data_IF_136568938585
#
_entry.id   IF_136568938585
#
_cell.length_a   1.000
_cell.length_b   1.000
_cell.length_c   1.000
_cell.angle_alpha   90.00
_cell.angle_beta   90.00
_cell.angle_gamma   90.00
#
_symmetry.space_group_name_H-M   'P 1'
#
loop_
_entity.id
_entity.type
_entity.pdbx_description
1 polymer ?
#
# COMPACT_ATOMS: atom_id res chain seq x y z
N UNK A 1 23.14 21.71 -20.37
CA UNK A 1 22.83 20.00 -21.00
C UNK A 1 21.73 19.30 -21.87
N UNK A 2 21.55 19.04 -22.35
CA UNK A 2 20.32 19.21 -23.69
C UNK A 2 19.67 17.85 -22.46
N UNK A 3 17.74 17.98 -22.71
CA UNK A 3 17.23 17.60 -22.15
C UNK A 3 16.54 17.12 -23.45
N UNK A 4 16.08 15.44 -24.34
CA UNK A 4 15.42 15.16 -25.53
C UNK A 4 13.80 15.65 -24.46
N UNK A 5 12.98 16.18 -25.87
CA UNK A 5 11.31 15.79 -25.19
C UNK A 5 11.21 15.07 -26.13
N UNK A 6 10.48 14.15 -25.54
CA UNK A 6 9.41 13.26 -26.82
C UNK A 6 8.06 13.20 -26.21
N UNK A 7 7.19 13.59 -27.38
CA UNK A 7 5.80 13.12 -26.84
C UNK A 7 5.37 11.10 -27.84
N UNK A 8 4.45 10.50 -27.21
CA UNK A 8 3.83 10.20 -28.43
C UNK A 8 2.52 9.22 -27.24
N UNK A 9 1.40 9.46 -27.24
CA UNK A 9 0.41 8.16 -27.42
C UNK A 9 -1.05 8.36 -28.18
N UNK A 10 -1.60 7.85 -28.77
CA UNK A 10 -2.98 7.88 -29.78
C UNK A 10 -4.11 6.51 -29.34
N UNK A 11 -5.05 6.93 -28.59
CA UNK A 11 -6.35 5.63 -28.44
C UNK A 11 -7.11 5.34 -29.42
N UNK A 12 -7.56 3.72 -29.48
CA UNK A 12 -8.12 3.06 -30.16
C UNK A 12 -9.50 3.21 -29.45
N UNK A 13 -10.75 2.61 -30.49
CA UNK A 13 -12.10 2.67 -30.15
C UNK A 13 -12.38 1.46 -29.79
N UNK A 14 -11.45 0.18 -29.22
CA UNK A 14 -11.57 -1.15 -28.83
C UNK A 14 -11.05 -1.15 -27.26
N UNK A 15 -10.48 0.15 -26.83
CA UNK A 15 -9.76 0.34 -25.41
C UNK A 15 -8.65 -0.67 -25.43
N UNK A 16 -7.71 -0.72 -26.24
CA UNK A 16 -6.97 -1.24 -26.22
C UNK A 16 -5.56 -0.11 -26.31
N UNK A 17 -4.30 -0.25 -25.99
CA UNK A 17 -3.02 0.56 -26.20
C UNK A 17 -2.21 -0.28 -26.85
N UNK A 18 -1.82 -0.06 -27.91
CA UNK A 18 -0.57 -0.77 -28.84
C UNK A 18 0.60 0.56 -29.02
N UNK A 19 1.77 0.15 -28.91
CA UNK A 19 2.61 0.56 -29.33
C UNK A 19 4.28 -0.11 -30.18
N UNK A 20 4.58 -0.60 -31.31
CA UNK A 20 5.02 -0.76 -32.02
C UNK A 20 6.93 -0.68 -31.56
N UNK A 21 7.25 -1.94 -30.64
CA UNK A 21 8.41 -2.69 -31.45
C UNK A 21 8.52 -3.33 -30.01
N UNK A 22 8.49 -4.82 -30.46
CA UNK A 22 8.89 -6.21 -30.48
C UNK A 22 8.96 -6.51 -28.47
N UNK A 23 7.80 -7.24 -28.04
CA UNK A 23 7.47 -8.15 -27.02
C UNK A 23 7.19 -7.27 -25.96
N UNK A 24 6.62 -7.46 -25.11
CA UNK A 24 6.04 -7.81 -23.97
C UNK A 24 4.26 -8.28 -23.85
N UNK A 25 4.08 -9.12 -23.59
CA UNK A 25 2.41 -9.51 -23.07
C UNK A 25 1.59 -8.90 -21.52
N UNK A 26 0.36 -7.71 -21.20
CA UNK A 26 0.41 -7.38 -20.63
C UNK A 26 -1.20 -7.74 -20.38
N UNK A 27 -1.05 -8.51 -18.41
CA UNK A 27 -1.93 -8.57 -17.96
C UNK A 27 -2.06 -7.43 -16.61
N UNK A 28 -1.81 -6.17 -16.21
CA UNK A 28 -2.18 -5.65 -15.22
C UNK A 28 -0.38 -5.35 -14.97
N UNK A 29 0.11 -4.31 -15.26
CA UNK A 29 1.80 -4.06 -15.83
C UNK A 29 2.08 -2.70 -15.84
N UNK A 30 2.79 -2.70 -14.68
CA UNK A 30 3.50 -1.39 -15.32
C UNK A 30 5.21 -1.28 -15.33
N UNK A 31 5.86 -0.83 -15.89
CA UNK A 31 7.35 -0.76 -15.86
C UNK A 31 7.81 0.20 -15.42
N UNK A 32 8.92 0.20 -14.19
CA UNK A 32 9.40 1.68 -14.07
C UNK A 32 11.18 1.30 -13.97
N UNK A 33 11.64 2.28 -15.08
CA UNK A 33 13.25 2.48 -15.23
C UNK A 33 13.97 2.88 -13.83
N UNK A 34 15.23 2.77 -14.40
CA UNK A 34 16.55 2.86 -12.88
C UNK A 34 16.21 4.20 -12.34
N UNK A 35 15.26 4.93 -12.32
CA UNK A 35 15.24 5.98 -11.09
C UNK A 35 14.19 5.91 -10.69
N UNK A 36 14.08 5.10 -9.50
CA UNK A 36 13.22 5.24 -8.58
C UNK A 36 12.96 6.19 -7.84
N UNK A 37 13.69 7.08 -7.56
CA UNK A 37 13.25 8.76 -6.89
C UNK A 37 12.41 9.80 -8.23
N UNK A 38 12.01 9.11 -9.15
CA UNK A 38 11.33 9.75 -9.92
C UNK A 38 9.60 9.19 -10.11
N UNK A 39 9.36 8.30 -9.38
CA UNK A 39 8.19 7.50 -9.74
C UNK A 39 6.32 7.95 -9.65
N UNK A 40 6.53 9.36 -9.19
CA UNK A 40 5.40 10.29 -9.09
C UNK A 40 5.87 11.34 -9.95
N UNK A 41 6.73 11.65 -10.71
CA UNK A 41 6.93 13.00 -11.56
C UNK A 41 6.56 12.62 -13.01
N UNK A 42 7.13 11.80 -13.33
CA UNK A 42 6.45 11.29 -15.09
C UNK A 42 4.53 10.84 -15.17
N UNK A 43 4.06 11.71 -16.12
CA UNK A 43 3.28 11.66 -16.34
C UNK A 43 2.17 10.53 -16.48
N UNK A 44 3.49 9.58 -17.05
CA UNK A 44 3.00 8.09 -17.06
C UNK A 44 2.44 7.55 -15.83
N UNK A 45 3.15 7.75 -14.52
CA UNK A 45 2.69 7.35 -13.33
C UNK A 45 1.55 8.01 -12.93
N UNK A 46 1.14 8.99 -13.34
CA UNK A 46 -0.17 9.76 -12.80
C UNK A 46 -1.40 8.73 -13.16
N UNK A 47 -1.24 8.52 -14.22
CA UNK A 47 -2.64 7.89 -15.05
C UNK A 47 -2.54 6.05 -14.16
N UNK A 48 -1.41 5.58 -14.54
CA UNK A 48 -1.82 4.32 -13.45
C UNK A 48 -1.87 4.61 -11.77
N UNK A 49 -1.33 5.45 -11.30
CA UNK A 49 -1.83 5.93 -9.89
C UNK A 49 -3.59 5.77 -9.43
N UNK A 50 -3.47 6.96 -10.55
CA UNK A 50 -5.25 6.97 -10.81
C UNK A 50 -6.55 5.49 -11.08
N UNK A 51 -5.71 5.16 -12.04
CA UNK A 51 -6.30 3.60 -12.65
C UNK A 51 -6.51 2.60 -11.26
N UNK A 52 -4.75 2.90 -10.83
CA UNK A 52 -4.91 1.98 -9.58
C UNK A 52 -6.17 2.49 -8.58
N UNK A 53 -6.32 3.49 -8.09
CA UNK A 53 -7.31 4.09 -7.23
C UNK A 53 -8.49 4.11 -7.79
N UNK A 54 -9.14 4.46 -9.20
CA UNK A 54 -10.37 3.92 -9.88
C UNK A 54 -10.90 2.38 -9.95
N UNK A 55 -9.75 1.39 -9.61
CA UNK A 55 -10.32 0.17 -9.13
C UNK A 55 -9.95 0.01 -7.86
N UNK A 56 -10.27 1.02 -6.96
CA UNK A 56 -9.90 0.79 -5.63
C UNK A 56 -11.78 1.60 -5.24
N UNK A 57 -12.15 1.72 -6.20
CA UNK A 57 -13.65 2.55 -6.08
C UNK A 57 -14.11 1.64 -6.57
N UNK A 58 -14.33 0.18 -7.03
CA UNK A 58 -15.15 -0.72 -7.12
C UNK A 58 -15.09 -1.68 -5.72
N UNK A 59 -14.22 -1.25 -4.77
CA UNK A 59 -14.38 -1.63 -3.36
C UNK A 59 -15.00 -0.71 -2.18
N UNK A 60 -15.89 0.40 -2.80
CA UNK A 60 -16.64 1.51 -2.11
C UNK A 60 -15.74 2.26 -1.59
N UNK A 61 -14.68 2.46 -2.21
CA UNK A 61 -13.33 3.70 -1.74
C UNK A 61 -13.96 4.73 -2.84
N UNK A 62 -14.74 5.61 -2.57
CA UNK A 62 -15.07 6.95 -3.91
C UNK A 62 -14.14 8.04 -3.75
N UNK A 63 -13.18 8.59 -4.28
CA UNK A 63 -12.66 10.05 -3.97
C UNK A 63 -13.47 10.92 -4.82
N UNK A 64 -13.36 12.07 -4.51
CA UNK A 64 -13.63 13.14 -5.10
C UNK A 64 -12.39 13.68 -6.18
N UNK A 65 -13.25 14.35 -7.30
CA UNK A 65 -11.93 15.25 -8.23
C UNK A 65 -10.94 15.55 -7.33
N UNK A 66 -11.20 16.50 -6.17
CA UNK A 66 -9.82 17.02 -5.57
C UNK A 66 -9.38 16.60 -5.13
N UNK A 67 -9.51 14.69 -4.25
CA UNK A 67 -8.29 14.03 -4.09
C UNK A 67 -7.95 13.46 -4.99
N UNK A 68 -8.41 13.08 -6.24
CA UNK A 68 -7.85 12.55 -7.28
C UNK A 68 -6.44 13.28 -7.89
N UNK A 69 -7.02 15.03 -7.88
CA UNK A 69 -5.96 15.56 -8.23
C UNK A 69 -4.84 15.56 -7.05
N UNK A 70 -5.20 15.64 -5.52
CA UNK A 70 -3.78 15.60 -5.00
C UNK A 70 -3.17 14.07 -4.87
N UNK A 71 -3.89 12.91 -5.27
CA UNK A 71 -2.85 11.92 -5.14
C UNK A 71 -2.21 11.71 -6.33
N UNK A 72 -2.41 12.06 -7.84
CA UNK A 72 -1.19 12.52 -8.20
C UNK A 72 -0.72 13.52 -8.97
N UNK A 73 -0.47 14.64 -7.42
CA UNK A 73 0.06 15.47 -7.45
C UNK A 73 1.99 15.20 -7.51
N UNK A 74 2.97 15.35 -8.45
CA UNK A 74 4.20 15.15 -8.07
C UNK A 74 5.02 15.73 -7.24
N UNK A 75 5.57 15.25 -6.53
CA UNK A 75 6.72 16.07 -5.52
C UNK A 75 6.18 16.55 -4.48
N UNK A 76 6.78 17.56 -3.81
CA UNK A 76 6.26 17.97 -2.63
C UNK A 76 4.94 18.94 -2.88
N UNK A 77 4.00 18.08 -2.31
CA UNK A 77 2.32 18.76 -1.99
C UNK A 77 2.36 19.47 -1.03
N UNK A 78 1.50 20.72 -0.96
CA UNK A 78 0.94 21.77 0.10
C UNK A 78 -0.57 21.60 0.13
N UNK A 79 -1.17 21.07 0.87
CA UNK A 79 -2.85 20.83 0.94
C UNK A 79 -3.54 21.65 1.60
N UNK A 80 -3.98 21.89 1.15
CA UNK A 80 -4.88 23.86 2.01
C UNK A 80 -6.64 23.39 2.10
N UNK A 81 -7.29 23.23 2.88
CA UNK A 81 -8.52 22.85 3.05
C UNK A 81 -9.32 22.73 4.49
N UNK A 82 -10.49 23.39 4.51
CA UNK A 82 -11.04 22.88 5.70
C UNK A 82 -10.84 21.82 6.59
N UNK A 83 -11.22 21.62 7.82
CA UNK A 83 -11.45 20.42 8.34
C UNK A 83 -12.56 19.45 7.77
N UNK A 84 -12.51 18.11 8.06
CA UNK A 84 -13.65 17.51 7.10
C UNK A 84 -13.19 17.12 5.40
N UNK A 85 -12.11 18.30 4.68
CA UNK A 85 -12.04 17.99 3.17
C UNK A 85 -11.27 16.85 2.93
N UNK A 86 -10.80 15.64 3.54
CA UNK A 86 -10.16 14.63 3.87
C UNK A 86 -8.68 14.93 3.30
N UNK A 87 -7.69 15.72 3.60
CA UNK A 87 -6.85 15.79 3.53
C UNK A 87 -5.78 14.74 4.06
N UNK A 88 -6.25 14.22 5.40
CA UNK A 88 -5.41 13.29 6.07
C UNK A 88 -5.68 11.99 5.18
N UNK A 89 -6.71 11.70 5.01
CA UNK A 89 -7.50 10.66 4.06
C UNK A 89 -6.85 10.36 3.03
N UNK A 90 -6.43 11.26 1.83
CA UNK A 90 -6.02 11.09 1.04
C UNK A 90 -3.75 11.25 1.06
N UNK A 91 -3.70 11.76 2.07
CA UNK A 91 -2.59 11.73 2.33
C UNK A 91 -1.74 10.06 3.08
N UNK A 92 -3.10 9.23 3.35
CA UNK A 92 -3.20 7.73 4.19
C UNK A 92 -2.97 7.23 2.88
N UNK A 93 -3.75 7.54 1.37
CA UNK A 93 -4.18 6.81 0.51
C UNK A 93 -2.36 7.11 -0.28
N UNK A 94 -1.96 8.32 -0.52
CA UNK A 94 -0.76 8.77 -1.03
C UNK A 94 0.67 7.90 -0.84
N UNK A 95 0.24 7.55 1.12
CA UNK A 95 1.44 6.44 1.67
C UNK A 95 0.65 5.17 1.15
N UNK A 96 -0.03 4.63 0.97
CA UNK A 96 0.07 3.45 0.19
C UNK A 96 0.32 3.19 -1.17
N UNK A 97 -0.27 4.50 -1.80
CA UNK A 97 0.15 4.08 -3.75
C UNK A 97 1.55 4.19 -3.32
N UNK A 98 2.51 4.91 -2.53
CA UNK A 98 4.13 5.17 -2.84
C UNK A 98 4.39 3.74 -2.25
N UNK A 99 4.12 2.88 -1.16
CA UNK A 99 4.25 1.60 -0.64
C UNK A 99 4.37 0.58 -1.85
N UNK A 100 3.01 0.14 -2.21
CA UNK A 100 2.72 -0.48 -2.98
C UNK A 100 3.70 -0.09 -4.62
N UNK A 101 3.56 1.36 -5.28
CA UNK A 101 4.87 1.02 -6.30
C UNK A 101 6.05 0.45 -5.66
N UNK A 102 6.48 1.35 -4.75
CA UNK A 102 7.69 0.59 -4.55
C UNK A 102 8.12 -1.26 -4.26
N UNK A 103 6.69 -1.68 -3.52
CA UNK A 103 6.70 -3.25 -3.67
C UNK A 103 6.81 -3.88 -4.79
N UNK A 104 6.43 -3.20 -5.45
CA UNK A 104 6.02 -3.92 -7.36
C UNK A 104 7.82 -3.61 -7.91
N UNK A 105 8.13 -2.61 -7.74
CA UNK A 105 9.47 -2.20 -8.19
C UNK A 105 10.22 -3.03 -7.53
N UNK A 106 10.33 -3.68 -5.95
CA UNK A 106 11.53 -4.32 -5.61
C UNK A 106 11.59 -5.59 -6.13
N UNK A 107 10.07 -6.34 -6.46
CA UNK A 107 9.66 -7.32 -6.98
C UNK A 107 9.86 -7.17 -8.51
N UNK A 108 10.21 -6.20 -9.52
CA UNK A 108 10.57 -6.42 -10.64
C UNK A 108 11.93 -6.31 -10.73
N UNK A 109 12.97 -5.71 -10.09
CA UNK A 109 13.89 -5.54 -9.95
C UNK A 109 14.58 -7.09 -9.04
N UNK A 110 14.10 -7.89 -8.28
CA UNK A 110 14.38 -8.94 -7.99
C UNK A 110 14.19 -10.45 -9.03
N UNK A 111 13.11 -9.95 -9.94
CA UNK A 111 12.42 -11.18 -10.84
C UNK A 111 13.50 -10.88 -12.23
N UNK A 112 13.95 -9.51 -12.15
CA UNK A 112 14.39 -9.24 -13.55
C UNK A 112 13.91 -9.03 -14.42
N UNK A 113 12.57 -8.77 -13.86
CA UNK A 113 11.34 -8.79 -14.98
C UNK A 113 10.66 -7.29 -15.28
N UNK A 114 10.33 -6.55 -16.37
CA UNK A 114 9.99 -5.52 -16.65
C UNK A 114 8.68 -5.72 -16.41
N UNK A 115 7.63 -6.50 -16.11
CA UNK A 115 6.23 -6.81 -15.68
C UNK A 115 6.14 -7.35 -14.60
N UNK A 116 6.17 -7.33 -13.52
CA UNK A 116 5.37 -7.82 -12.12
C UNK A 116 4.27 -7.67 -11.95
N UNK A 117 3.35 -8.51 -11.16
CA UNK A 117 2.29 -8.41 -10.72
C UNK A 117 2.25 -8.82 -9.26
N UNK A 118 1.55 -7.96 -8.51
CA UNK A 118 1.90 -8.07 -7.05
C UNK A 118 0.55 -8.96 -6.42
N UNK A 119 0.79 -10.28 -5.67
CA UNK A 119 0.49 -10.89 -5.07
C UNK A 119 0.15 -10.78 -3.87
N UNK A 120 -1.08 -11.11 -3.25
CA UNK A 120 -1.37 -11.31 -1.47
C UNK A 120 0.07 -11.13 -0.76
N UNK A 121 0.75 -11.78 -1.26
CA UNK A 121 2.32 -12.63 -0.01
C UNK A 121 2.67 -11.22 -0.25
N UNK A 122 2.99 -9.94 -1.58
CA UNK A 122 3.89 -9.21 -1.76
C UNK A 122 3.48 -8.42 -1.06
N UNK A 123 2.32 -7.85 -0.41
CA UNK A 123 2.01 -6.73 0.46
C UNK A 123 2.43 -7.02 2.08
N UNK A 124 3.00 -8.05 2.41
CA UNK A 124 3.42 -8.34 3.72
C UNK A 124 5.07 -8.39 3.65
N UNK A 125 5.42 -7.96 2.72
CA UNK A 125 7.06 -7.79 2.56
C UNK A 125 7.42 -6.56 2.72
N UNK A 126 8.64 -6.02 3.54
CA UNK A 126 8.56 -4.87 3.71
C UNK A 126 9.36 -4.34 2.58
N UNK A 127 8.93 -3.23 2.20
CA UNK A 127 9.52 -2.76 0.58
C UNK A 127 10.59 -2.00 0.88
N UNK A 128 11.51 -1.69 2.19
CA UNK A 128 11.90 -0.49 2.56
C UNK A 128 12.20 0.81 2.13
N UNK A 129 10.76 1.36 1.39
CA UNK A 129 10.49 2.31 1.61
C UNK A 129 10.46 3.49 2.99
N UNK A 130 11.08 4.19 3.34
CA UNK A 130 11.06 4.96 4.68
C UNK A 130 10.53 6.14 4.45
N UNK A 131 8.94 5.52 4.74
CA UNK A 131 7.33 6.76 4.76
C UNK A 131 6.87 7.28 6.19
N UNK A 132 7.48 7.99 6.48
CA UNK A 132 7.01 8.61 8.26
C UNK A 132 5.80 9.62 7.54
N UNK A 133 4.60 9.36 8.26
CA UNK A 133 3.49 10.14 8.15
C UNK A 133 3.36 10.89 9.65
N UNK A 134 3.41 12.27 10.11
CA UNK A 134 3.48 12.92 11.60
C UNK A 134 2.73 14.16 11.59
N UNK A 135 1.91 14.12 12.67
CA UNK A 135 0.65 14.69 13.16
C UNK A 135 0.89 15.38 14.68
N UNK A 136 0.33 16.49 15.43
CA UNK A 136 0.68 16.41 16.58
C UNK A 136 -0.51 15.99 17.23
N UNK A 137 -1.58 15.28 16.83
CA UNK A 137 -1.98 14.47 17.57
C UNK A 137 -1.75 12.97 17.52
N UNK A 138 -1.87 12.55 19.15
CA UNK A 138 -1.50 10.80 19.27
C UNK A 138 -2.75 9.79 18.51
N UNK A 139 -3.85 10.55 18.58
CA UNK A 139 -5.13 9.78 18.04
C UNK A 139 -6.03 9.89 16.48
N UNK A 140 -4.93 11.10 15.82
CA UNK A 140 -5.12 11.22 14.60
C UNK A 140 -4.05 9.85 13.86
N UNK A 141 -3.15 9.83 14.62
CA UNK A 141 -2.17 9.00 14.31
C UNK A 141 -2.19 7.63 14.27
N UNK A 142 -2.93 7.07 15.33
CA UNK A 142 -3.55 6.04 15.86
C UNK A 142 -4.68 5.30 14.63
N UNK A 143 -5.21 6.68 14.15
CA UNK A 143 -6.53 6.71 13.28
C UNK A 143 -5.98 6.19 11.78
N UNK A 144 -5.40 6.97 11.79
CA UNK A 144 -4.37 6.85 10.01
C UNK A 144 -3.62 5.91 9.91
N UNK A 145 -2.81 5.28 11.08
CA UNK A 145 -2.26 4.11 11.21
C UNK A 145 -3.50 2.38 10.93
N UNK A 146 -4.21 2.82 11.78
CA UNK A 146 -5.67 1.72 11.54
C UNK A 146 -5.98 1.58 9.87
N UNK A 147 -6.82 2.70 9.65
CA UNK A 147 -6.66 3.51 8.61
C UNK A 147 -6.30 2.77 7.12
N UNK A 148 -4.79 3.02 7.19
CA UNK A 148 -3.51 2.76 6.19
C UNK A 148 -3.85 0.87 6.60
N UNK A 149 -3.59 0.07 7.58
CA UNK A 149 -3.84 -0.95 7.66
C UNK A 149 -5.22 -1.90 7.41
N UNK A 150 -6.28 -1.28 7.43
CA UNK A 150 -7.30 -1.76 6.68
C UNK A 150 -7.72 -1.47 5.58
N UNK A 151 -7.13 -0.69 4.97
CA UNK A 151 -6.64 -0.54 2.96
C UNK A 151 -5.69 -1.72 2.88
N UNK A 152 -5.10 -2.02 3.26
CA UNK A 152 -3.95 -3.34 3.35
C UNK A 152 -4.54 -4.58 2.98
N UNK A 153 -4.99 -4.71 4.27
CA UNK A 153 -6.25 -5.81 4.16
C UNK A 153 -6.75 -6.25 3.15
N UNK A 154 -7.79 -5.04 2.83
CA UNK A 154 -8.96 -5.11 2.24
C UNK A 154 -8.57 -5.41 0.34
N UNK A 155 -7.28 -4.77 0.28
CA UNK A 155 -6.23 -4.83 -0.79
C UNK A 155 -5.99 -6.61 -1.01
N UNK A 156 -4.91 -7.31 -0.21
CA UNK A 156 -4.74 -8.52 0.30
C UNK A 156 -6.06 -9.61 0.27
N UNK A 157 -7.37 -9.14 0.43
CA UNK A 157 -8.05 -9.96 0.34
C UNK A 157 -8.74 -10.18 -1.22
N UNK A 158 -8.85 -8.69 -2.05
CA UNK A 158 -9.03 -8.85 -3.34
C UNK A 158 -8.11 -9.56 -4.15
N UNK A 159 -6.71 -9.56 -3.83
CA UNK A 159 -5.36 -9.92 -4.64
C UNK A 159 -5.67 -11.84 -4.42
N UNK A 160 -6.18 -12.42 -3.51
CA UNK A 160 -6.38 -13.24 -2.97
C UNK A 160 -7.16 -14.13 -3.70
N UNK A 161 -8.94 -13.36 -3.66
CA UNK A 161 -9.97 -13.58 -4.27
C UNK A 161 -9.98 -13.58 -5.77
N UNK A 162 -8.85 -12.48 -6.74
CA UNK A 162 -8.49 -12.96 -8.03
C UNK A 162 -7.66 -13.95 -8.32
N UNK A 163 -6.72 -14.88 -7.41
CA UNK A 163 -5.87 -15.62 -7.78
C UNK A 163 -7.13 -16.96 -7.59
N UNK A 164 -7.88 -17.40 -6.72
CA UNK A 164 -8.43 -17.98 -6.42
C UNK A 164 -9.43 -18.31 -7.75
N UNK A 165 -10.06 -17.44 -8.19
CA UNK A 165 -10.69 -16.73 -9.82
C UNK A 165 -10.34 -17.07 -10.82
N UNK A 166 -8.77 -17.03 -11.04
CA UNK A 166 -7.76 -17.32 -12.31
C UNK A 166 -7.53 -19.29 -11.69
N UNK A 167 -7.22 -19.47 -10.81
CA UNK A 167 -7.16 -21.07 -10.88
C UNK A 167 -8.23 -21.82 -11.19
N UNK A 168 -9.78 -21.67 -10.63
CA UNK A 168 -10.98 -22.08 -10.92
C UNK A 168 -10.92 -22.05 -12.50
N UNK A 169 -11.02 -20.50 -13.26
CA UNK A 169 -10.75 -20.97 -14.73
C UNK A 169 -9.52 -21.81 -15.32
N UNK A 170 -8.58 -21.75 -14.64
CA UNK A 170 -7.22 -22.64 -15.45
C UNK A 170 -7.83 -24.07 -15.57
N UNK A 171 -8.44 -24.54 -14.89
CA UNK A 171 -9.39 -26.08 -13.81
C UNK A 171 -10.47 -26.19 -14.82
N UNK A 172 -11.12 -25.45 -14.88
CA UNK A 172 -12.19 -25.80 -16.31
C UNK A 172 -12.11 -25.67 -17.60
N UNK A 173 -10.55 -25.03 -17.71
CA UNK A 173 -10.21 -25.13 -19.03
C UNK A 173 -9.49 -26.73 -19.61
N UNK A 174 -8.70 -27.33 -18.41
CA UNK A 174 -8.21 -28.21 -18.29
C UNK A 174 -9.08 -29.18 -18.65
N UNK A 175 -10.49 -29.59 -17.73
CA UNK A 175 -11.44 -30.24 -18.17
C UNK A 175 -12.08 -30.21 -19.26
N UNK A 176 -12.34 -29.19 -19.93
CA UNK A 176 -13.14 -28.93 -20.86
C UNK A 176 -12.25 -29.50 -22.30
N UNK A 177 -10.30 -29.24 -21.86
CA UNK A 177 -9.49 -29.94 -23.28
C UNK A 177 -9.89 -31.82 -22.76
N UNK A 178 -9.70 -31.77 -21.65
CA UNK A 178 -9.67 -33.52 -21.54
C UNK A 178 -10.79 -34.10 -22.37
N UNK A 179 -11.59 -33.71 -22.29
CA UNK A 179 -12.88 -34.07 -22.72
C UNK A 179 -12.88 -34.36 -24.20
N UNK A 180 -12.14 -33.15 -24.78
CA UNK A 180 -12.14 -32.65 -26.41
C UNK A 180 -10.44 -33.55 -26.63
N UNK A 181 -10.01 -34.20 -25.76
CA UNK A 181 -8.77 -35.08 -26.53
C UNK A 181 -8.77 -36.83 -26.18
N UNK A 182 -9.94 -36.78 -25.33
CA UNK A 182 -10.00 -38.24 -25.65
C UNK A 182 -10.70 -39.56 -26.81
N UNK A 183 -9.92 -38.25 -27.92
CA UNK A 183 -9.80 -39.15 -29.21
C UNK A 183 -8.70 -39.39 -30.23
N UNK A 184 -7.49 -39.29 -29.03
CA UNK A 184 -5.92 -39.17 -29.83
C UNK A 184 -5.21 -39.17 -28.93
N UNK A 185 -4.58 -40.73 -28.70
CA UNK A 185 -3.41 -41.13 -27.44
C UNK A 185 -2.92 -40.90 -26.51
N UNK A 186 -2.43 -42.05 -25.81
CA UNK A 186 -2.12 -42.25 -24.33
C UNK A 186 -0.56 -41.94 -24.60
N UNK A 187 0.16 -40.88 -23.91
CA UNK A 187 1.00 -40.93 -23.05
C UNK A 187 1.39 -39.76 -22.48
N UNK A 188 1.68 -38.87 -21.16
CA UNK A 188 2.72 -38.14 -20.43
C UNK A 188 1.88 -36.74 -20.26
N UNK A 189 1.08 -36.98 -19.00
CA UNK A 189 0.96 -35.70 -18.06
C UNK A 189 0.96 -35.81 -17.01
N UNK A 190 1.48 -36.35 -16.36
CA UNK A 190 1.35 -36.48 -14.65
C UNK A 190 2.27 -35.46 -14.11
N UNK A 191 3.06 -34.55 -14.17
CA UNK A 191 3.79 -34.29 -13.40
C UNK A 191 3.30 -32.41 -13.08
N UNK A 192 2.46 -32.00 -14.11
CA UNK A 192 1.82 -30.71 -14.04
C UNK A 192 0.70 -30.35 -13.16
N UNK A 193 -0.05 -31.59 -12.45
CA UNK A 193 -1.27 -31.33 -11.55
C UNK A 193 -0.89 -31.34 -9.85
N UNK A 194 0.36 -31.69 -9.65
CA UNK A 194 0.78 -31.93 -8.55
C UNK A 194 1.05 -30.54 -7.74
N UNK A 195 1.63 -29.89 -8.48
CA UNK A 195 2.16 -28.09 -7.94
C UNK A 195 0.85 -27.50 -7.90
N UNK A 196 -0.18 -27.30 -8.29
CA UNK A 196 -1.31 -26.84 -8.42
C UNK A 196 -2.54 -27.53 -7.04
N UNK A 197 -2.16 -28.75 -6.92
CA UNK A 197 -2.93 -29.03 -5.49
C UNK A 197 -2.50 -28.62 -3.89
N UNK A 198 -1.09 -28.45 -4.22
CA UNK A 198 -0.28 -27.91 -2.97
C UNK A 198 -0.70 -26.16 -2.85
N UNK A 199 -1.03 -25.19 -3.70
CA UNK A 199 -1.12 -24.02 -3.86
C UNK A 199 -2.81 -23.74 -3.09
N UNK A 200 -3.27 -24.54 -3.69
CA UNK A 200 -4.95 -24.44 -2.97
C UNK A 200 -4.45 -25.55 -1.68
N UNK A 201 -4.50 -26.53 -1.35
CA UNK A 201 -4.23 -26.94 0.01
C UNK A 201 -4.47 -25.84 1.20
N UNK A 202 -3.37 -24.83 1.01
CA UNK A 202 -2.59 -24.03 1.60
C UNK A 202 -3.98 -22.66 1.92
N UNK A 203 -4.45 -22.64 0.71
CA UNK A 203 -5.79 -21.65 0.53
C UNK A 203 -7.14 -22.03 1.36
N UNK A 204 -7.56 -22.99 1.98
CA UNK A 204 -9.14 -23.55 2.18
C UNK A 204 -8.67 -23.62 3.87
N UNK A 205 -7.89 -23.25 4.71
CA UNK A 205 -7.82 -23.12 5.98
C UNK A 205 -8.19 -21.84 6.53
N UNK A 206 -8.39 -20.68 5.49
CA UNK A 206 -8.88 -19.65 6.00
C UNK A 206 -10.22 -19.25 5.30
N UNK A 207 -11.35 -19.82 6.43
CA UNK A 207 -12.64 -19.18 5.75
C UNK A 207 -13.35 -19.22 7.06
N UNK A 208 -13.93 -17.59 7.26
CA UNK A 208 -15.00 -16.45 7.58
C UNK A 208 -15.00 -15.77 7.25
N UNK A 209 -15.85 -14.87 6.95
CA UNK A 209 -16.39 -13.65 6.96
C UNK A 209 -17.00 -13.48 5.43
N UNK A 210 -17.71 -13.62 5.28
CA UNK A 210 -19.10 -12.93 4.63
C UNK A 210 -20.23 -11.78 5.00
N UNK A 211 -19.83 -10.76 5.52
CA UNK A 211 -21.20 -9.93 5.79
C UNK A 211 -20.61 -8.16 6.43
N UNK A 212 -19.78 -7.34 6.07
CA UNK A 212 -19.47 -6.18 6.68
C UNK A 212 -19.45 -5.30 5.97
N UNK A 213 -19.22 -5.25 4.55
CA UNK A 213 -18.67 -4.13 3.55
C UNK A 213 -18.98 -3.01 3.64
N UNK A 214 -20.64 -2.65 3.60
CA UNK A 214 -21.14 -1.40 3.56
C UNK A 214 -21.53 -0.66 5.08
N UNK A 215 -21.18 -0.84 6.14
CA UNK A 215 -21.45 -0.27 7.53
C UNK A 215 -20.48 0.19 7.49
N UNK A 216 -19.46 -0.26 7.95
CA UNK A 216 -18.26 0.05 8.60
C UNK A 216 -17.10 0.96 7.83
N UNK A 217 -17.35 1.88 6.32
CA UNK A 217 -16.62 3.11 5.78
C UNK A 217 -17.26 3.62 6.08
N UNK A 218 -18.59 4.07 5.91
CA UNK A 218 -19.61 5.31 6.91
C UNK A 218 -19.18 5.04 8.41
N UNK A 219 -19.27 3.98 9.01
CA UNK A 219 -18.92 4.54 10.86
C UNK A 219 -17.53 5.04 10.98
N UNK A 220 -16.58 4.09 10.39
CA UNK A 220 -15.50 5.02 10.41
C UNK A 220 -15.02 6.65 9.99
N UNK A 221 -15.80 7.07 8.68
CA UNK A 221 -16.11 8.34 8.44
C UNK A 221 -16.97 9.33 9.43
N UNK A 222 -17.71 8.70 10.05
CA UNK A 222 -18.24 9.56 11.36
C UNK A 222 -17.53 9.45 12.16
N UNK A 223 -16.79 8.27 12.70
CA UNK A 223 -15.65 8.24 14.11
C UNK A 223 -14.68 9.42 14.09
N UNK A 224 -13.89 9.13 12.82
CA UNK A 224 -12.66 10.04 12.63
C UNK A 224 -13.55 11.64 12.68
N UNK A 225 -14.52 12.15 12.15
CA UNK A 225 -15.45 13.19 12.73
C UNK A 225 -15.79 13.37 14.18
N UNK A 226 -15.92 12.54 14.59
CA UNK A 226 -16.52 12.62 16.14
C UNK A 226 -15.44 12.97 16.83
N UNK A 227 -14.35 12.00 16.98
CA UNK A 227 -12.92 12.08 17.84
C UNK A 227 -11.93 13.42 17.26
N UNK A 228 -12.15 14.38 16.30
CA UNK A 228 -11.93 15.66 15.86
C UNK A 228 -12.45 16.77 17.10
N UNK A 229 -13.92 16.46 17.53
CA UNK A 229 -14.76 17.01 18.18
C UNK A 229 -13.87 16.55 19.97
N UNK A 230 -14.00 15.53 20.11
CA UNK A 230 -13.68 14.62 21.54
C UNK A 230 -12.27 15.55 22.55
N UNK A 231 -11.62 15.66 21.51
CA UNK A 231 -10.10 16.33 22.19
C UNK A 231 -10.01 17.38 23.34
N UNK A 232 -10.97 17.11 23.99
CA UNK A 232 -10.59 17.54 25.40
C UNK A 232 -10.80 16.44 26.76
N UNK A 233 -10.43 15.60 26.96
CA UNK A 233 -10.10 14.58 27.69
C UNK A 233 -9.49 13.50 27.57
N UNK A 234 -8.52 13.25 26.94
CA UNK A 234 -7.93 11.83 27.24
C UNK A 234 -6.33 12.25 26.68
N UNK A 235 -5.40 12.55 27.63
CA UNK A 235 -3.94 12.79 27.77
C UNK A 235 -3.39 11.38 28.64
N UNK A 236 -4.45 10.64 29.25
CA UNK A 236 -4.23 9.57 30.17
C UNK A 236 -3.57 8.63 29.12
N UNK A 237 -5.02 8.03 28.48
CA UNK A 237 -4.85 7.00 27.28
C UNK A 237 -3.69 6.80 26.45
N UNK A 238 -3.16 8.27 26.29
CA UNK A 238 -2.26 8.58 24.94
C UNK A 238 -1.21 7.97 25.39
N UNK A 239 -0.09 7.73 26.37
CA UNK A 239 0.93 7.54 26.66
C UNK A 239 0.80 5.08 26.65
N UNK A 240 -0.32 5.05 27.02
CA UNK A 240 -0.26 3.66 26.84
C UNK A 240 -0.52 3.01 25.09
N UNK A 241 -0.98 3.94 24.31
CA UNK A 241 -1.22 3.53 23.13
C UNK A 241 0.22 3.74 22.08
N UNK A 242 0.84 4.39 22.94
CA UNK A 242 2.55 5.02 22.11
C UNK A 242 3.42 3.85 22.71
N UNK A 243 3.11 3.00 23.65
CA UNK A 243 3.98 2.17 23.82
C UNK A 243 3.64 0.80 23.22
N UNK A 244 2.51 0.37 22.57
CA UNK A 244 2.27 -1.03 21.93
C UNK A 244 2.34 -0.15 20.63
N UNK A 245 2.89 0.71 20.37
CA UNK A 245 3.38 0.81 18.82
C UNK A 245 5.38 0.61 19.50
N UNK A 246 5.91 -0.69 18.81
CA UNK A 246 7.06 -1.37 18.58
C UNK A 246 8.71 -0.42 18.37
N UNK A 247 8.29 0.89 18.46
CA UNK A 247 8.94 2.09 17.62
C UNK A 247 10.10 2.65 18.22
N UNK A 248 11.52 1.98 18.16
CA UNK A 248 12.39 2.41 18.46
C UNK A 248 12.38 3.96 18.99
N UNK A 249 13.34 4.46 20.08
CA UNK A 249 13.97 5.68 20.51
C UNK A 249 14.26 6.54 19.97
N UNK A 250 15.22 5.90 18.67
CA UNK A 250 16.05 6.65 17.40
C UNK A 250 15.95 6.19 16.19
N UNK A 251 15.76 7.60 15.05
CA UNK A 251 15.52 6.97 13.45
C UNK A 251 16.85 5.97 13.36
N UNK A 252 18.09 6.13 13.75
CA UNK A 252 19.12 5.41 13.57
C UNK A 252 18.75 4.09 13.96
N UNK A 253 17.81 3.41 14.43
CA UNK A 253 17.21 2.25 15.02
C UNK A 253 16.48 1.79 13.94
N UNK A 254 15.51 2.34 13.24
CA UNK A 254 14.84 2.25 12.47
C UNK A 254 14.91 0.88 11.61
N UNK A 255 14.45 0.25 11.77
CA UNK A 255 14.58 -0.83 10.60
C UNK A 255 12.81 -1.09 9.12
N UNK A 256 13.23 -2.17 8.09
CA UNK A 256 12.17 -1.64 7.29
C UNK A 256 10.86 -1.77 7.49
N UNK A 257 11.18 -2.69 8.73
CA UNK A 257 9.41 -3.44 9.53
C UNK A 257 8.76 -2.07 10.00
N UNK A 258 9.37 -1.25 10.56
CA UNK A 258 8.85 -0.02 10.83
C UNK A 258 8.42 0.94 10.21
N UNK A 259 8.41 0.67 8.62
CA UNK A 259 8.01 1.44 8.24
C UNK A 259 6.56 0.83 7.04
N UNK A 260 5.65 1.51 6.38
CA UNK A 260 5.43 2.77 6.80
C UNK A 260 4.92 3.29 8.59
N UNK A 261 6.07 4.82 8.55
CA UNK A 261 5.89 4.88 10.17
C UNK A 261 4.90 5.86 11.02
N UNK A 262 4.10 6.25 11.58
CA UNK A 262 3.28 6.49 12.07
C UNK A 262 3.55 6.85 13.38
N UNK A 263 3.68 8.47 13.39
CA UNK A 263 4.56 8.77 14.68
C UNK A 263 3.42 10.41 14.85
N UNK A 264 3.77 10.96 16.19
CA UNK A 264 3.59 12.46 16.26
C UNK A 264 4.40 12.97 15.88
N UNK A 265 4.47 14.38 15.95
CA UNK A 265 5.49 15.51 15.66
C UNK A 265 6.58 14.72 16.86
N UNK A 266 6.15 15.24 18.13
CA UNK A 266 6.78 15.02 19.62
C UNK A 266 7.95 13.85 19.19
N UNK A 267 7.35 12.65 19.26
CA UNK A 267 7.87 11.76 19.25
C UNK A 267 8.84 11.48 17.84
N UNK A 268 8.70 11.78 16.58
CA UNK A 268 9.56 12.17 15.32
C UNK A 268 10.80 13.16 15.67
N UNK A 269 10.56 14.19 16.49
CA UNK A 269 11.77 15.19 17.44
C UNK A 269 12.55 14.48 17.88
N UNK A 270 12.00 13.69 18.96
CA UNK A 270 12.73 13.16 20.12
C UNK A 270 13.34 11.83 19.21
N UNK A 271 13.18 10.89 18.33
CA UNK A 271 13.91 10.06 17.38
C UNK A 271 14.98 10.85 16.74
N UNK A 272 14.48 11.91 16.34
CA UNK A 272 15.98 13.00 15.50
C UNK A 272 16.92 13.06 16.27
N UNK A 273 16.25 13.81 17.47
CA UNK A 273 17.46 14.45 18.51
C UNK A 273 18.60 13.15 19.07
N UNK A 274 17.38 11.99 19.19
CA UNK A 274 18.70 10.60 19.31
C UNK A 274 19.27 10.46 19.09
N UNK A 275 19.15 10.65 17.78
CA UNK A 275 20.15 10.50 16.34
C UNK A 275 21.34 11.27 16.35
N UNK A 276 21.29 12.46 16.96
CA UNK A 276 22.50 13.48 17.24
C UNK A 276 23.68 13.36 17.67
N UNK A 277 24.74 13.40 17.29
CA UNK A 277 25.93 13.55 18.07
C UNK A 277 26.27 13.54 19.35
N UNK A 278 25.33 14.93 19.91
CA UNK A 278 25.31 15.77 20.81
C UNK A 278 23.38 15.87 21.31
N UNK A 279 22.34 14.95 21.47
CA UNK A 279 21.19 15.06 21.58
C UNK A 279 21.25 16.30 22.89
N UNK A 280 20.17 17.15 22.46
CA UNK A 280 19.61 18.00 23.29
C UNK A 280 19.11 17.43 24.36
N UNK A 281 18.22 17.10 24.38
CA UNK A 281 17.62 16.13 25.61
C UNK A 281 18.41 14.93 25.99
N UNK A 282 18.20 15.16 27.60
CA UNK A 282 19.36 14.15 28.34
C UNK A 282 18.64 12.73 28.21
N UNK A 283 19.27 11.44 28.16
CA UNK A 283 18.22 10.24 28.02
C UNK A 283 19.69 9.44 29.12
N UNK A 284 18.64 8.57 29.43
CA UNK A 284 18.88 7.39 30.26
C UNK A 284 19.61 6.53 29.94
N UNK A 285 20.27 5.45 30.10
CA UNK A 285 20.76 4.41 29.53
C UNK A 285 20.00 3.43 29.16
N UNK A 286 18.87 3.48 28.97
CA UNK A 286 17.70 2.92 28.17
C UNK A 286 17.28 3.72 26.94
N UNK A 287 17.93 4.88 26.67
CA UNK A 287 17.80 5.79 25.51
C UNK A 287 16.00 6.44 25.73
N UNK A 288 15.86 6.82 27.05
CA UNK A 288 14.32 7.27 27.60
C UNK A 288 14.89 8.97 27.77
N UNK A 289 13.99 9.80 27.88
CA UNK A 289 14.47 10.63 28.16
C UNK A 289 14.28 11.59 29.60
N UNK A 290 14.94 11.94 30.41
CA UNK A 290 15.44 12.01 31.76
C UNK A 290 13.98 12.85 31.87
N UNK A 291 12.79 12.63 33.06
CA UNK A 291 11.71 13.92 33.50
C UNK A 291 10.91 13.34 32.70
N UNK A 292 10.67 12.80 31.65
CA UNK A 292 9.22 12.79 31.32
C UNK A 292 8.34 11.88 31.53
N UNK A 293 9.26 10.64 32.97
CA UNK A 293 8.45 9.74 33.49
C UNK A 293 7.89 10.55 34.62
N UNK A 294 7.79 11.75 35.21
CA UNK A 294 7.81 12.53 36.00
C UNK A 294 6.14 13.18 35.96
N UNK A 295 5.43 13.04 34.98
CA UNK A 295 4.35 13.79 34.20
C UNK A 295 3.03 12.91 34.62
N UNK A 296 2.84 11.46 35.03
CA UNK A 296 1.84 10.79 35.40
C UNK A 296 1.50 10.78 37.12
#
# INVERSE_FOLDING_TARGET
>A
LIAPAFKLFKYSEEGVWLLENEDIYYTAGVTLDDKAATVIDEESNKEMVLKFFENLEKYGIKFENSQKRMLVTPGNTLALGRSGTGKTTVSAFKILAIDLLFKAYSKAKLEGRKNVKLEAKDLQIYAGCGIIFSTASPVLTNEVRRFYQDLQQKIKEYLLKQQKERALKKKKKAETNQEETKNKDENNEEDEEDELEKELAELDNEDDFTHLEDKEAKELQESIQLVIESTKQDLEDEFEEEAQLNIPSSVDKLTNENFPCFLTVKKLIYMLDASCRYPFFSRGMDGNIYGMSSST
#
